data_IF_952641881227
#
_entry.id   IF_952641881227
#
_cell.length_a   1.000
_cell.length_b   1.000
_cell.length_c   1.000
_cell.angle_alpha   90.00
_cell.angle_beta   90.00
_cell.angle_gamma   90.00
#
_symmetry.space_group_name_H-M   'P 1'
#
loop_
_entity.id
_entity.type
_entity.pdbx_description
1 polymer ?
#
# COMPACT_ATOMS: atom_id res chain seq x y z
N UNK A 1 14.46 -30.01 23.11
CA UNK A 1 14.49 -28.24 23.13
C UNK A 1 13.18 -27.99 22.85
N UNK A 2 12.11 -27.69 23.77
CA UNK A 2 10.72 -27.60 22.83
C UNK A 2 10.94 -25.98 22.70
N UNK A 3 10.24 -25.74 22.08
CA UNK A 3 9.33 -24.19 21.54
C UNK A 3 8.38 -24.39 21.55
N UNK A 4 7.74 -24.16 22.73
CA UNK A 4 6.45 -23.19 22.95
C UNK A 4 5.88 -22.37 21.93
N UNK A 5 4.61 -22.61 20.85
CA UNK A 5 4.01 -21.87 20.15
C UNK A 5 3.01 -21.14 21.06
N UNK A 6 3.60 -19.67 21.09
CA UNK A 6 2.77 -18.42 21.46
C UNK A 6 1.80 -18.57 20.42
N UNK A 7 0.66 -18.66 20.89
CA UNK A 7 -0.78 -18.31 20.22
C UNK A 7 -1.24 -16.97 20.48
N UNK A 8 -0.75 -15.62 20.33
CA UNK A 8 -1.74 -14.75 20.54
C UNK A 8 -3.09 -14.63 19.90
N UNK A 9 -3.74 -15.24 20.76
CA UNK A 9 -5.32 -14.70 20.89
C UNK A 9 -6.08 -13.62 21.06
N UNK A 10 -6.77 -12.99 19.92
CA UNK A 10 -7.86 -12.00 20.14
C UNK A 10 -9.11 -11.90 20.91
N UNK A 11 -8.59 -11.25 21.97
CA UNK A 11 -9.76 -10.85 22.90
C UNK A 11 -10.71 -10.24 22.76
N UNK A 12 -11.65 -10.59 22.49
CA UNK A 12 -12.76 -10.23 22.59
C UNK A 12 -13.27 -9.96 24.23
N UNK A 13 -12.72 -8.35 24.06
CA UNK A 13 -13.84 -7.53 25.21
C UNK A 13 -14.85 -6.66 24.78
N UNK A 14 -16.20 -7.65 24.54
CA UNK A 14 -17.49 -6.96 24.75
C UNK A 14 -18.02 -6.96 26.56
N UNK A 15 -17.59 -5.93 27.30
CA UNK A 15 -18.57 -6.11 28.91
C UNK A 15 -19.85 -5.24 28.21
N UNK A 16 -20.67 -5.98 28.80
CA UNK A 16 -22.26 -5.32 29.13
C UNK A 16 -21.69 -4.02 30.11
N UNK A 17 -22.08 -2.95 29.63
CA UNK A 17 -22.95 -1.98 31.11
C UNK A 17 -23.94 -2.34 30.68
N UNK A 18 -24.32 -3.05 31.45
CA UNK A 18 -25.96 -2.86 31.79
C UNK A 18 -26.32 -1.52 32.41
N UNK A 19 -26.94 -0.41 32.01
CA UNK A 19 -27.84 1.07 32.69
C UNK A 19 -28.29 0.57 33.71
N UNK A 20 -28.27 0.86 34.99
CA UNK A 20 -28.70 0.80 35.81
C UNK A 20 -29.50 2.22 36.31
N UNK A 21 -30.26 2.85 36.10
CA UNK A 21 -31.17 3.93 36.35
C UNK A 21 -30.87 4.41 37.83
N UNK A 22 -30.68 5.15 38.20
CA UNK A 22 -30.18 5.85 39.74
C UNK A 22 -30.46 7.36 39.90
N UNK A 23 -31.66 8.11 39.84
CA UNK A 23 -31.29 9.42 40.31
C UNK A 23 -30.99 9.22 41.69
N UNK A 24 -30.25 10.61 41.30
CA UNK A 24 -29.89 11.41 42.85
C UNK A 24 -29.72 12.76 42.20
N UNK A 25 -30.42 13.96 42.98
CA UNK A 25 -30.26 15.32 43.16
C UNK A 25 -29.48 15.56 44.12
N UNK A 26 -28.51 16.77 43.60
CA UNK A 26 -27.92 17.38 44.14
C UNK A 26 -26.73 18.33 43.22
N UNK A 27 -26.91 19.57 43.34
CA UNK A 27 -26.25 20.80 43.11
C UNK A 27 -25.16 20.87 43.24
N UNK A 28 -24.03 21.49 42.09
CA UNK A 28 -22.44 21.54 42.41
C UNK A 28 -22.34 21.98 40.75
N UNK A 29 -21.96 23.03 40.78
CA UNK A 29 -21.33 24.08 39.38
C UNK A 29 -20.38 23.61 39.52
N UNK A 30 -19.80 22.39 38.73
CA UNK A 30 -18.73 21.78 37.99
C UNK A 30 -19.23 21.91 36.65
N UNK A 31 -18.02 23.37 35.80
CA UNK A 31 -18.11 23.36 34.76
C UNK A 31 -16.88 22.17 34.24
N UNK A 32 -17.97 21.05 33.57
CA UNK A 32 -17.36 19.95 32.70
C UNK A 32 -16.86 20.50 31.66
N UNK A 33 -15.26 21.03 31.97
CA UNK A 33 -14.42 20.78 30.69
C UNK A 33 -14.46 19.71 29.70
N UNK A 34 -15.49 19.33 28.90
CA UNK A 34 -15.24 18.35 27.80
C UNK A 34 -14.45 18.80 26.55
N UNK A 35 -12.82 18.47 27.47
CA UNK A 35 -12.23 18.51 26.06
C UNK A 35 -11.70 17.60 25.02
N UNK A 36 -12.85 17.55 24.26
CA UNK A 36 -13.19 16.59 22.75
C UNK A 36 -12.73 17.82 21.51
N UNK A 37 -11.78 18.52 21.62
CA UNK A 37 -11.17 19.26 20.75
C UNK A 37 -10.13 18.19 20.03
N UNK A 38 -10.30 17.36 18.91
CA UNK A 38 -9.03 16.79 18.20
C UNK A 38 -8.10 17.92 17.35
N UNK A 39 -7.47 18.83 17.92
CA UNK A 39 -7.03 19.96 17.03
C UNK A 39 -5.89 19.23 16.21
N UNK A 40 -6.81 18.94 14.70
CA UNK A 40 -6.28 18.88 13.52
C UNK A 40 -5.11 19.30 13.36
N UNK A 41 -3.89 19.48 13.17
CA UNK A 41 -3.16 20.98 12.70
C UNK A 41 -2.66 20.09 11.35
N UNK A 42 -2.41 21.13 10.59
CA UNK A 42 -2.28 21.19 9.42
C UNK A 42 -0.60 21.05 8.78
N UNK A 43 -0.21 20.05 9.06
CA UNK A 43 1.78 20.19 8.86
C UNK A 43 2.03 19.96 7.50
N UNK A 44 2.98 20.78 7.38
CA UNK A 44 3.51 21.28 6.20
C UNK A 44 5.34 20.98 5.53
N UNK A 45 5.75 19.54 5.02
CA UNK A 45 6.58 18.90 4.77
C UNK A 45 7.28 19.42 3.51
N UNK A 46 8.52 19.81 3.78
CA UNK A 46 9.47 20.27 2.15
C UNK A 46 10.21 19.02 2.03
N UNK A 47 10.18 18.88 1.03
CA UNK A 47 10.52 16.93 0.22
C UNK A 47 11.35 17.30 -1.26
N UNK A 48 12.09 16.66 -1.46
CA UNK A 48 12.78 16.61 -2.47
C UNK A 48 11.85 16.50 -3.88
N UNK A 49 10.83 16.00 -3.84
CA UNK A 49 9.88 15.96 -4.76
C UNK A 49 9.01 17.12 -4.54
N UNK A 50 8.51 17.81 -3.46
CA UNK A 50 7.34 19.12 -3.58
C UNK A 50 7.35 19.00 -2.13
N UNK A 51 6.54 20.42 -1.92
CA UNK A 51 6.18 20.38 -0.37
C UNK A 51 4.64 19.42 -0.40
N UNK A 52 4.45 19.06 0.53
CA UNK A 52 3.56 18.01 0.57
C UNK A 52 2.89 18.65 2.20
N UNK A 53 1.74 18.58 2.29
CA UNK A 53 0.61 19.24 3.31
C UNK A 53 -0.11 17.59 4.00
N UNK A 54 0.19 17.35 5.03
CA UNK A 54 -0.49 16.45 5.88
C UNK A 54 -1.31 17.21 7.31
N UNK A 55 -1.35 16.05 8.09
CA UNK A 55 -2.01 16.78 9.03
C UNK A 55 -1.65 16.33 10.42
N UNK A 56 -2.02 16.18 11.78
CA UNK A 56 -2.01 15.54 12.99
C UNK A 56 -3.62 14.62 13.55
N UNK A 57 -3.22 13.63 14.05
CA UNK A 57 -4.50 12.54 14.24
C UNK A 57 -3.54 12.00 15.38
N UNK A 58 -5.28 11.30 16.22
CA UNK A 58 -4.52 10.75 17.07
C UNK A 58 -4.88 8.94 17.16
N UNK A 59 -4.26 8.71 17.80
CA UNK A 59 -4.38 6.92 18.19
C UNK A 59 -4.33 6.62 19.69
N UNK A 60 -5.18 5.70 20.01
CA UNK A 60 -5.03 5.66 21.61
C UNK A 60 -4.75 6.80 22.57
N UNK A 61 -5.20 7.46 22.15
CA UNK A 61 -4.93 9.40 22.80
C UNK A 61 -2.99 9.66 22.65
N UNK A 62 -2.54 8.78 21.82
CA UNK A 62 -1.38 9.31 21.03
C UNK A 62 -1.19 10.17 19.61
N UNK A 63 -1.07 11.33 19.60
CA UNK A 63 -0.82 11.77 18.69
C UNK A 63 0.60 11.66 17.71
N UNK A 64 -0.42 11.69 16.39
CA UNK A 64 0.79 10.61 15.23
C UNK A 64 0.37 12.34 14.04
N UNK A 65 1.52 12.47 13.27
CA UNK A 65 1.49 13.25 11.89
C UNK A 65 1.47 12.11 11.00
N UNK A 66 0.09 12.48 10.27
CA UNK A 66 -0.37 11.48 8.88
C UNK A 66 -0.47 12.31 7.32
N UNK A 67 0.40 11.78 6.89
CA UNK A 67 -0.03 12.08 5.11
C UNK A 67 -0.55 10.38 3.97
N UNK A 68 -1.72 11.55 3.59
CA UNK A 68 -2.26 10.05 2.77
C UNK A 68 -2.19 10.40 1.65
N UNK A 69 -1.98 9.61 0.79
CA UNK A 69 -2.28 9.45 -0.64
C UNK A 69 -1.13 10.52 -1.69
N UNK A 70 0.00 9.96 -1.38
CA UNK A 70 1.35 10.91 -1.83
C UNK A 70 1.42 9.93 -3.30
N UNK A 71 1.80 10.54 -4.31
CA UNK A 71 1.63 10.07 -5.89
C UNK A 71 3.13 10.17 -5.77
N UNK A 72 3.83 8.57 -5.59
CA UNK A 72 4.75 8.27 -6.25
C UNK A 72 5.46 7.44 -7.40
N UNK A 73 4.44 7.47 -8.42
CA UNK A 73 4.65 7.66 -9.91
C UNK A 73 3.54 8.32 -10.84
N UNK A 74 3.59 8.51 -11.60
CA UNK A 74 2.67 8.66 -12.64
C UNK A 74 1.68 7.95 -12.64
N UNK A 75 0.00 8.18 -12.86
CA UNK A 75 -1.44 7.26 -13.09
C UNK A 75 -0.68 6.22 -14.40
N UNK A 76 -0.83 5.52 -13.65
CA UNK A 76 -0.93 3.79 -14.70
C UNK A 76 -1.59 3.77 -16.16
N UNK A 77 -2.41 4.50 -16.81
CA UNK A 77 -3.05 4.93 -17.43
C UNK A 77 -2.44 5.06 -19.05
N UNK A 78 -4.07 4.98 -19.55
CA UNK A 78 -3.82 4.48 -21.56
C UNK A 78 -2.42 4.08 -21.53
N UNK A 79 -1.69 4.87 -22.33
CA UNK A 79 -0.33 3.74 -22.52
C UNK A 79 0.63 4.12 -21.42
N UNK A 80 0.24 4.04 -20.09
CA UNK A 80 0.96 3.50 -19.15
C UNK A 80 0.74 2.65 -18.31
N UNK A 81 -0.95 1.58 -19.14
CA UNK A 81 -1.41 0.58 -18.38
C UNK A 81 -0.61 -0.21 -19.34
N UNK A 82 -0.06 -1.32 -18.82
CA UNK A 82 0.35 -2.73 -18.56
C UNK A 82 2.09 -2.21 -19.04
N UNK A 83 2.90 -0.86 -18.66
CA UNK A 83 4.05 -0.67 -18.63
C UNK A 83 4.41 -0.46 -17.09
N UNK A 84 5.86 -0.71 -16.94
CA UNK A 84 6.64 0.20 -16.01
C UNK A 84 6.36 1.37 -15.41
N UNK A 85 5.96 1.35 -13.97
CA UNK A 85 5.83 2.45 -13.11
C UNK A 85 6.86 3.71 -14.04
N UNK A 86 6.29 5.66 -13.94
CA UNK A 86 7.05 6.07 -14.39
C UNK A 86 7.01 7.04 -13.35
N UNK A 87 7.72 7.35 -12.62
CA UNK A 87 8.48 8.42 -11.11
C UNK A 87 7.63 9.55 -11.30
N UNK A 88 6.79 9.95 -10.44
CA UNK A 88 6.38 11.22 -10.77
C UNK A 88 7.36 12.52 -10.63
N UNK A 89 6.80 13.95 -11.74
CA UNK A 89 7.79 14.73 -12.09
C UNK A 89 7.84 15.68 -10.47
N UNK A 90 8.55 16.19 -10.28
CA UNK A 90 8.65 16.75 -8.86
C UNK A 90 7.80 18.40 -9.14
N UNK A 91 7.07 18.65 -8.21
CA UNK A 91 6.04 19.58 -7.82
C UNK A 91 6.68 20.92 -6.91
N UNK A 92 6.07 21.79 -7.60
CA UNK A 92 6.05 23.26 -7.06
C UNK A 92 5.19 23.61 -6.05
N UNK A 93 3.96 22.87 -6.53
CA UNK A 93 2.72 23.58 -6.02
C UNK A 93 2.53 22.85 -4.60
N UNK A 94 2.32 22.99 -3.36
CA UNK A 94 1.80 22.30 -2.52
C UNK A 94 0.88 21.24 -2.61
N UNK A 95 0.92 19.66 -2.37
CA UNK A 95 0.36 18.48 -2.31
C UNK A 95 -0.46 18.52 -1.14
N UNK A 96 -1.69 18.41 -1.79
CA UNK A 96 -2.69 18.06 -0.39
C UNK A 96 -2.81 16.26 -0.12
N UNK A 97 -2.19 16.18 0.84
CA UNK A 97 -1.75 14.88 1.49
C UNK A 97 -2.59 14.55 3.01
N UNK A 98 -4.20 14.80 2.72
CA UNK A 98 -5.18 14.73 3.75
C UNK A 98 -6.03 13.56 3.68
N UNK A 99 -6.49 13.30 2.49
CA UNK A 99 -7.02 11.89 1.92
C UNK A 99 -6.85 10.32 1.53
N UNK A 100 -7.30 9.56 1.86
CA UNK A 100 -7.28 8.12 1.36
C UNK A 100 -7.35 8.13 -0.12
N UNK A 101 -5.69 7.56 -0.85
CA UNK A 101 -5.69 7.46 -2.31
C UNK A 101 -6.42 6.43 -2.26
N UNK A 102 -7.37 6.60 -4.04
CA UNK A 102 -7.98 5.20 -4.85
C UNK A 102 -7.60 3.91 -4.28
N UNK A 103 -7.70 2.89 -4.43
CA UNK A 103 -7.32 1.49 -4.40
C UNK A 103 -7.34 1.56 -5.67
N UNK A 104 -6.00 0.51 -5.96
CA UNK A 104 -5.33 0.41 -7.46
C UNK A 104 -7.26 -1.04 -7.97
N UNK A 105 -7.52 -1.00 -8.76
CA UNK A 105 -8.40 -1.74 -9.75
C UNK A 105 -8.66 -3.20 -9.28
N UNK A 106 -9.20 -3.80 -8.55
CA UNK A 106 -9.45 -4.92 -8.12
C UNK A 106 -10.81 -5.89 -8.02
N UNK A 107 -10.83 -6.92 -7.95
CA UNK A 107 -12.02 -7.40 -8.02
C UNK A 107 -12.17 -8.70 -6.82
N UNK A 108 -12.66 -8.90 -5.69
CA UNK A 108 -13.07 -9.99 -5.12
C UNK A 108 -14.38 -10.02 -4.53
N UNK A 109 -14.88 -11.50 -4.84
CA UNK A 109 -16.04 -12.41 -4.63
C UNK A 109 -16.17 -12.55 -3.26
N UNK A 110 -15.02 -12.76 -2.64
CA UNK A 110 -14.84 -13.09 -0.72
C UNK A 110 -15.26 -11.85 0.03
N UNK A 111 -16.29 -12.13 1.07
CA UNK A 111 -16.55 -11.65 2.01
C UNK A 111 -15.51 -11.46 3.17
N UNK A 112 -14.55 -10.96 2.78
CA UNK A 112 -13.19 -10.88 4.68
C UNK A 112 -13.55 -9.91 5.13
N UNK A 113 -14.29 -10.22 6.71
CA UNK A 113 -14.59 -8.77 7.25
C UNK A 113 -13.68 -7.81 7.76
N UNK A 114 -12.60 -7.63 7.66
CA UNK A 114 -11.26 -6.60 7.09
C UNK A 114 -11.23 -6.62 5.67
N UNK A 115 -11.77 -6.58 4.90
CA UNK A 115 -12.22 -6.25 3.61
C UNK A 115 -13.21 -5.01 3.35
N UNK A 116 -12.82 -3.93 2.72
CA UNK A 116 -13.68 -2.16 2.32
C UNK A 116 -14.01 -3.02 1.34
N UNK A 117 -15.48 -2.79 1.00
CA UNK A 117 -16.48 -3.19 -0.22
C UNK A 117 -16.50 -2.54 -1.28
N UNK A 118 -16.36 -1.69 -1.15
CA UNK A 118 -15.96 -0.21 -2.06
C UNK A 118 -15.50 0.57 -1.90
N UNK A 119 -13.62 0.13 -2.12
CA UNK A 119 -12.86 1.33 -1.88
C UNK A 119 -12.46 2.22 -2.94
N UNK A 120 -13.61 2.76 -3.37
CA UNK A 120 -13.38 3.48 -4.27
C UNK A 120 -12.40 3.12 -5.64
N UNK A 121 -12.33 2.73 -6.48
CA UNK A 121 -11.59 2.06 -7.18
C UNK A 121 -10.82 2.84 -8.52
N UNK A 122 -9.47 3.04 -8.66
CA UNK A 122 -9.12 3.56 -9.81
C UNK A 122 -7.99 3.13 -10.49
N UNK A 123 -7.36 3.13 -11.48
CA UNK A 123 -6.21 3.05 -12.21
C UNK A 123 -5.14 3.75 -11.84
N UNK A 124 -5.81 4.76 -11.66
CA UNK A 124 -5.02 6.01 -11.18
C UNK A 124 -4.92 5.78 -9.29
N UNK A 125 -3.82 4.65 -9.21
CA UNK A 125 -3.82 4.22 -7.76
C UNK A 125 -2.18 4.25 -7.17
N UNK A 126 -1.33 4.44 -7.84
CA UNK A 126 -0.14 4.86 -7.31
C UNK A 126 0.39 5.77 -6.74
N UNK A 127 -0.13 5.60 -5.36
CA UNK A 127 0.00 6.39 -3.99
C UNK A 127 0.75 5.77 -2.64
N UNK A 128 1.05 6.56 -1.69
CA UNK A 128 1.40 5.65 -0.67
C UNK A 128 1.41 6.66 0.47
N UNK A 129 1.12 5.97 2.01
CA UNK A 129 0.80 6.82 2.81
C UNK A 129 1.80 6.72 3.97
N UNK A 130 2.02 8.06 4.57
CA UNK A 130 2.78 7.89 5.43
C UNK A 130 2.47 8.41 7.05
N UNK A 131 2.56 7.82 8.14
CA UNK A 131 2.33 7.86 9.48
C UNK A 131 3.78 7.51 10.06
N UNK A 132 3.53 8.71 11.13
CA UNK A 132 4.95 9.40 11.89
C UNK A 132 4.98 9.21 13.23
N UNK A 133 5.50 9.33 13.84
CA UNK A 133 5.51 9.83 15.72
C UNK A 133 5.40 11.46 15.97
N UNK A 134 4.67 11.62 16.31
CA UNK A 134 4.54 13.36 16.35
C UNK A 134 6.13 14.55 17.12
N UNK A 135 6.85 13.78 17.42
CA UNK A 135 8.32 14.50 17.40
C UNK A 135 9.11 14.00 15.88
N UNK A 136 8.57 13.58 15.25
CA UNK A 136 9.19 13.11 14.04
C UNK A 136 9.49 14.50 13.42
N UNK A 137 10.75 14.53 12.98
CA UNK A 137 11.50 16.22 11.86
C UNK A 137 12.84 15.48 11.50
N UNK A 138 13.01 16.18 10.23
CA UNK A 138 14.60 15.71 9.89
C UNK A 138 15.37 15.92 11.10
N UNK A 139 15.91 14.76 10.47
CA UNK A 139 16.89 14.54 11.64
C UNK A 139 16.85 13.89 12.78
N UNK A 140 15.82 13.67 12.93
CA UNK A 140 14.92 12.38 13.72
C UNK A 140 15.33 10.72 14.04
N UNK A 141 16.15 10.55 12.67
CA UNK A 141 16.75 9.38 12.04
C UNK A 141 15.99 8.34 13.00
N UNK A 142 14.40 8.20 12.65
CA UNK A 142 13.56 7.04 13.25
C UNK A 142 13.93 5.78 11.62
N UNK A 143 13.88 4.80 12.52
CA UNK A 143 13.03 3.49 11.75
C UNK A 143 12.09 3.67 10.82
N UNK A 144 12.06 3.07 9.62
CA UNK A 144 11.25 2.88 8.82
C UNK A 144 10.34 1.67 8.41
N UNK A 145 9.09 2.18 8.88
CA UNK A 145 8.54 0.28 8.28
C UNK A 145 7.95 0.38 6.84
N UNK A 146 8.14 -0.11 5.96
CA UNK A 146 7.72 -0.14 4.20
C UNK A 146 6.77 -0.89 4.39
N UNK A 147 5.45 -1.46 4.77
CA UNK A 147 4.60 -2.40 4.54
C UNK A 147 3.72 -2.81 3.51
N UNK A 148 3.92 -3.62 2.69
CA UNK A 148 3.16 -4.07 1.51
C UNK A 148 2.42 -5.07 2.09
N UNK A 149 1.32 -4.62 1.88
CA UNK A 149 0.25 -5.71 1.90
C UNK A 149 -0.44 -6.66 0.90
N UNK A 150 -0.74 -7.48 1.57
CA UNK A 150 -1.23 -8.89 0.65
C UNK A 150 -2.07 -8.37 0.10
N UNK A 151 -2.92 -9.47 -0.88
CA UNK A 151 -3.74 -9.83 -1.72
C UNK A 151 -3.55 -9.55 -3.64
N UNK A 152 -2.97 -10.64 -3.85
CA UNK A 152 -2.83 -10.69 -5.49
C UNK A 152 -3.80 -10.35 -6.09
N UNK A 153 -5.25 -10.19 -6.17
CA UNK A 153 -5.96 -9.87 -6.82
C UNK A 153 -7.01 -8.69 -6.37
N UNK A 154 -6.77 -8.85 -4.76
CA UNK A 154 -7.65 -7.70 -4.14
C UNK A 154 -6.56 -7.25 -2.76
N UNK A 155 -6.66 -6.00 -2.36
CA UNK A 155 -5.91 -5.49 -0.79
C UNK A 155 -5.26 -4.11 -2.04
N UNK A 156 -5.67 -3.20 -0.57
CA UNK A 156 -4.94 -2.12 -0.67
C UNK A 156 -4.30 -1.25 0.86
N UNK A 157 -3.72 -0.33 0.69
CA UNK A 157 -3.24 0.86 1.95
C UNK A 157 -4.06 1.10 2.50
N UNK A 158 -5.07 0.72 2.50
CA UNK A 158 -6.25 1.94 2.71
C UNK A 158 -7.49 1.18 3.52
N UNK A 159 -6.96 -0.53 3.86
CA UNK A 159 -7.56 -1.31 4.93
C UNK A 159 -7.60 -0.90 6.33
N UNK A 160 -8.48 -0.75 7.50
CA UNK A 160 -8.17 -0.43 8.15
C UNK A 160 -7.09 -1.24 9.07
N UNK A 161 -6.66 -2.70 9.00
CA UNK A 161 -5.65 -3.66 9.07
C UNK A 161 -4.40 -3.13 9.26
N UNK A 162 -3.89 -2.22 7.98
CA UNK A 162 -2.89 -1.82 7.46
C UNK A 162 -2.71 0.01 8.20
N UNK A 163 -3.85 0.19 8.80
CA UNK A 163 -3.43 1.70 9.45
C UNK A 163 -2.24 1.93 10.43
N UNK A 164 -1.24 2.74 9.58
CA UNK A 164 -0.08 2.38 10.45
C UNK A 164 -0.32 3.56 11.91
N UNK A 165 -1.06 4.39 12.26
CA UNK A 165 -1.12 5.15 13.40
C UNK A 165 -0.57 4.34 14.80
N UNK A 166 -1.01 2.90 14.89
CA UNK A 166 -0.99 2.66 16.30
C UNK A 166 0.55 2.58 16.08
N UNK A 167 1.37 1.66 15.14
CA UNK A 167 2.55 1.58 15.13
C UNK A 167 3.30 2.74 14.72
N UNK A 168 3.06 3.61 14.76
CA UNK A 168 3.85 4.93 14.69
C UNK A 168 4.15 5.56 16.00
N UNK A 169 2.04 5.69 16.45
CA UNK A 169 2.37 6.12 18.18
C UNK A 169 3.34 5.24 18.70
N UNK A 170 2.53 4.01 18.91
CA UNK A 170 3.55 3.39 20.24
C UNK A 170 4.76 2.65 19.61
N UNK A 171 4.89 2.19 18.44
CA UNK A 171 6.56 1.90 18.09
C UNK A 171 7.43 2.59 18.12
N UNK A 172 7.29 3.78 18.15
CA UNK A 172 8.22 5.05 17.19
C UNK A 172 8.77 4.79 15.97
N UNK A 173 8.06 4.45 15.06
CA UNK A 173 8.53 4.16 13.85
C UNK A 173 7.94 5.24 12.90
N UNK A 174 8.37 5.45 11.67
CA UNK A 174 7.40 5.60 10.66
C UNK A 174 7.51 4.51 9.94
N UNK A 175 6.10 4.50 9.35
CA UNK A 175 5.09 3.37 8.49
C UNK A 175 4.70 4.15 7.14
N UNK A 176 5.05 3.55 6.37
CA UNK A 176 5.04 3.69 4.65
C UNK A 176 4.48 2.92 4.27
N UNK A 177 2.82 2.93 3.89
CA UNK A 177 2.02 1.63 2.79
C UNK A 177 1.71 2.11 1.21
N UNK A 178 2.52 1.76 0.39
CA UNK A 178 2.45 1.98 -0.69
C UNK A 178 1.30 0.88 -1.57
N UNK A 179 -0.27 1.39 -2.02
CA UNK A 179 -0.39 0.89 -2.81
C UNK A 179 -0.07 0.42 -4.32
N UNK A 180 -0.09 -1.07 -4.65
CA UNK A 180 0.21 -1.53 -6.05
C UNK A 180 -0.51 -1.78 -7.07
N UNK A 181 -0.64 -2.14 -8.52
CA UNK A 181 -1.35 -2.53 -9.17
C UNK A 181 -1.39 -3.86 -9.19
N UNK A 182 -2.39 -4.87 -8.99
CA UNK A 182 -2.67 -6.22 -8.90
C UNK A 182 -3.50 -6.71 -10.03
N UNK A 183 -3.37 -8.06 -9.94
CA UNK A 183 -4.26 -8.80 -11.08
C UNK A 183 -4.24 -8.65 -11.94
N UNK A 184 -4.22 -8.63 -13.43
CA UNK A 184 -4.08 -8.30 -14.94
C UNK A 184 -3.45 -6.90 -15.08
N UNK A 185 -3.48 -5.97 -14.29
CA UNK A 185 -3.00 -4.77 -14.07
C UNK A 185 -1.57 -4.45 -13.82
N UNK A 186 -1.37 -4.99 -12.56
CA UNK A 186 0.38 -5.41 -12.54
C UNK A 186 0.74 -6.25 -12.95
N UNK A 187 0.18 -7.68 -13.35
CA UNK A 187 0.72 -8.95 -14.02
C UNK A 187 0.82 -9.18 -15.19
N UNK A 188 -0.18 -8.55 -15.62
CA UNK A 188 -0.05 -9.30 -17.60
C UNK A 188 1.09 -9.35 -18.03
N UNK A 189 1.07 -10.46 -18.36
CA UNK A 189 2.41 -10.66 -19.19
C UNK A 189 2.25 -11.81 -20.38
N UNK A 190 3.01 -11.44 -21.25
CA UNK A 190 3.23 -12.49 -22.66
C UNK A 190 4.48 -13.41 -22.31
N UNK A 191 5.29 -13.15 -21.20
CA UNK A 191 6.57 -13.94 -20.99
C UNK A 191 7.73 -14.00 -21.98
N UNK A 192 7.30 -12.64 -23.01
CA UNK A 192 8.84 -12.04 -23.75
C UNK A 192 8.90 -10.85 -22.75
N UNK A 193 10.33 -10.36 -23.84
CA UNK A 193 10.67 -9.13 -23.48
C UNK A 193 9.75 -7.83 -23.86
N UNK A 194 8.98 -7.88 -24.52
CA UNK A 194 8.17 -6.57 -25.15
C UNK A 194 6.83 -6.44 -23.78
N UNK A 195 6.39 -7.53 -23.07
CA UNK A 195 5.58 -7.91 -22.60
C UNK A 195 6.06 -8.66 -21.02
N UNK A 196 6.84 -8.47 -20.42
CA UNK A 196 7.45 -8.97 -18.93
C UNK A 196 6.70 -9.11 -18.22
N UNK A 197 5.87 -8.32 -18.13
CA UNK A 197 4.72 -8.34 -16.58
C UNK A 197 5.74 -8.16 -15.48
N UNK A 198 5.16 -8.45 -13.83
CA UNK A 198 5.88 -7.82 -12.63
C UNK A 198 5.49 -6.42 -12.19
N UNK A 199 4.74 -5.45 -13.37
CA UNK A 199 4.11 -4.39 -12.89
C UNK A 199 4.20 -3.76 -11.65
N UNK A 200 3.12 -4.53 -10.53
CA UNK A 200 3.06 -4.51 -8.97
C UNK A 200 4.26 -4.44 -8.58
N UNK A 201 5.32 -5.34 -9.48
CA UNK A 201 6.40 -5.49 -7.96
C UNK A 201 7.88 -4.01 -8.37
N UNK A 202 7.51 -3.77 -10.26
CA UNK A 202 7.94 -2.50 -10.31
C UNK A 202 7.45 -1.37 -9.64
N UNK A 203 5.93 -1.06 -9.20
CA UNK A 203 5.43 -0.14 -8.43
C UNK A 203 6.17 -0.45 -6.94
N UNK A 204 6.15 -1.31 -6.76
CA UNK A 204 7.08 -1.37 -5.19
C UNK A 204 8.48 -0.87 -5.18
N UNK A 205 8.78 -1.27 -5.96
CA UNK A 205 10.25 -0.63 -6.06
C UNK A 205 10.38 0.82 -6.71
N UNK A 206 9.56 1.26 -7.26
CA UNK A 206 9.53 2.63 -7.33
C UNK A 206 8.91 3.36 -6.00
N UNK A 207 7.98 3.07 -5.67
CA UNK A 207 7.41 3.33 -3.86
C UNK A 207 8.84 3.58 -2.74
N UNK A 208 9.79 1.95 -3.62
CA UNK A 208 10.75 2.26 -2.43
C UNK A 208 11.78 3.38 -2.93
N UNK A 209 11.86 3.42 -4.10
CA UNK A 209 13.07 4.38 -4.47
C UNK A 209 12.79 6.16 -3.96
N UNK A 210 11.33 6.00 -4.07
CA UNK A 210 10.45 7.71 -3.49
C UNK A 210 10.69 7.64 -2.57
N UNK A 211 10.48 6.60 -0.99
CA UNK A 211 10.77 6.87 0.30
C UNK A 211 12.30 6.68 0.33
N UNK A 212 13.10 6.03 -0.56
CA UNK A 212 14.40 6.46 -0.12
C UNK A 212 14.78 7.66 -0.25
N UNK A 213 14.07 8.24 -1.38
CA UNK A 213 14.75 10.09 -1.45
C UNK A 213 13.99 11.20 -0.73
N UNK A 214 12.75 10.73 -0.24
CA UNK A 214 11.84 11.63 0.62
C UNK A 214 11.98 11.55 2.21
N UNK A 215 11.89 10.48 2.82
CA UNK A 215 11.78 10.19 4.16
C UNK A 215 12.26 10.79 5.45
N UNK A 216 13.55 11.20 4.54
CA UNK A 216 14.15 12.00 5.55
C UNK A 216 13.85 13.42 6.39
N UNK A 217 12.69 14.37 5.13
CA UNK A 217 11.90 15.14 5.44
C UNK A 217 11.16 14.81 6.44
N UNK A 218 10.51 13.27 6.66
CA UNK A 218 9.35 13.25 7.44
C UNK A 218 10.30 12.55 9.09
N UNK A 219 11.85 12.87 8.92
CA UNK A 219 12.35 12.17 9.89
C UNK A 219 12.67 11.19 10.06
N UNK A 220 12.34 10.13 9.05
CA UNK A 220 13.02 9.00 8.81
C UNK A 220 14.71 8.67 8.38
N UNK A 221 15.29 7.70 8.83
CA UNK A 221 16.49 7.61 8.26
C UNK A 221 16.22 6.29 6.86
N UNK A 222 16.89 6.80 5.68
CA UNK A 222 16.72 6.31 4.30
C UNK A 222 18.00 4.79 4.38
N UNK A 223 18.39 4.76 5.38
CA UNK A 223 19.41 3.64 5.49
C UNK A 223 18.66 2.63 6.43
N UNK A 224 17.97 2.35 7.32
CA UNK A 224 16.82 2.06 7.98
C UNK A 224 15.26 1.33 7.49
N UNK A 225 15.35 1.37 6.70
CA UNK A 225 14.15 1.20 5.89
C UNK A 225 13.92 -0.96 6.22
N UNK A 226 12.59 -1.02 7.00
CA UNK A 226 13.00 -2.68 6.80
C UNK A 226 11.43 -2.75 6.14
N UNK A 227 11.46 -3.47 5.10
CA UNK A 227 10.43 -4.50 4.40
C UNK A 227 9.48 -5.04 5.02
N UNK A 228 8.26 -4.69 5.30
CA UNK A 228 7.57 -6.30 6.18
C UNK A 228 6.07 -6.29 4.80
N UNK A 229 6.05 -7.60 4.45
CA UNK A 229 4.71 -7.90 3.64
C UNK A 229 4.09 -9.16 4.48
N UNK A 230 2.62 -9.31 3.85
CA UNK A 230 1.64 -10.57 4.61
C UNK A 230 1.43 -11.17 3.19
N UNK A 231 1.44 -12.29 3.39
CA UNK A 231 0.71 -13.27 2.37
C UNK A 231 1.32 -12.66 0.77
N UNK A 232 0.40 -12.36 -0.27
CA UNK A 232 1.75 -11.88 -1.32
C UNK A 232 2.30 -10.67 -1.33
N UNK A 233 2.15 -10.31 -0.11
CA UNK A 233 3.17 -8.95 -0.19
C UNK A 233 4.69 -9.91 0.19
N UNK A 234 4.03 -10.60 1.20
CA UNK A 234 5.37 -11.54 1.71
C UNK A 234 6.07 -12.33 0.63
N UNK A 235 5.49 -12.71 -0.18
CA UNK A 235 5.95 -13.33 -1.62
C UNK A 235 6.97 -12.15 -2.61
N UNK A 236 5.93 -10.88 -2.51
CA UNK A 236 7.24 -10.10 -3.02
C UNK A 236 8.33 -9.42 -2.27
N UNK A 237 8.26 -9.19 -1.08
CA UNK A 237 9.02 -9.07 -0.04
C UNK A 237 10.45 -9.94 -0.58
N UNK A 238 10.20 -11.18 -0.43
CA UNK A 238 10.89 -12.18 -0.71
C UNK A 238 11.43 -12.33 -2.15
N UNK A 239 10.73 -11.31 -3.21
CA UNK A 239 11.13 -11.54 -4.79
C UNK A 239 12.57 -9.88 -4.35
N UNK A 240 11.78 -9.33 -3.56
CA UNK A 240 12.83 -7.74 -3.55
C UNK A 240 14.09 -8.67 -2.51
N UNK A 241 14.29 -8.93 -1.66
CA UNK A 241 15.37 -9.37 -1.18
C UNK A 241 16.31 -10.25 -2.06
N UNK A 242 15.93 -11.05 -3.40
CA UNK A 242 16.67 -11.78 -4.19
C UNK A 242 17.04 -10.65 -5.34
N UNK A 243 16.18 -9.35 -5.39
CA UNK A 243 16.71 -8.48 -6.32
C UNK A 243 17.83 -7.39 -6.72
N UNK A 244 18.58 -8.01 -7.67
CA UNK A 244 19.83 -6.98 -7.56
C UNK A 244 19.48 -5.56 -7.76
N UNK A 245 18.39 -5.14 -8.01
CA UNK A 245 17.69 -3.79 -8.22
C UNK A 245 17.45 -3.05 -7.34
N UNK A 246 17.09 -3.83 -6.00
CA UNK A 246 16.90 -3.24 -4.84
C UNK A 246 17.79 -3.08 -3.55
N UNK A 247 19.45 -3.80 -4.99
CA UNK A 247 20.24 -3.59 -3.28
C UNK A 247 20.87 -1.87 -2.92
N UNK A 248 20.69 -1.83 -1.62
CA UNK A 248 21.01 -0.82 -0.47
C UNK A 248 20.43 -0.05 -0.91
N UNK A 249 18.73 -0.66 -1.16
CA UNK A 249 17.13 -0.26 -0.97
C UNK A 249 16.98 0.01 0.62
N UNK A 250 17.07 -1.14 1.52
CA UNK A 250 16.36 -1.68 2.66
C UNK A 250 17.47 -2.16 3.15
N UNK A 251 17.18 -2.44 4.67
CA UNK A 251 18.29 -3.04 5.61
C UNK A 251 18.00 -4.38 6.54
N UNK A 252 16.79 -4.62 6.37
CA UNK A 252 15.80 -5.61 6.88
C UNK A 252 14.16 -5.91 6.43
N UNK A 253 13.99 -7.35 6.49
CA UNK A 253 12.98 -7.50 6.06
C UNK A 253 12.00 -8.48 6.82
N UNK A 254 10.93 -8.34 7.12
CA UNK A 254 9.66 -9.60 7.67
C UNK A 254 8.79 -9.52 6.57
N UNK A 255 8.80 -10.80 6.75
CA UNK A 255 7.92 -12.21 5.63
C UNK A 255 6.82 -12.77 6.33
N UNK A 256 5.64 -12.41 6.21
CA UNK A 256 4.74 -13.25 7.18
C UNK A 256 3.78 -14.07 6.26
N UNK A 257 3.74 -15.55 6.55
CA UNK A 257 2.67 -16.43 5.72
C UNK A 257 2.82 -15.95 4.10
N UNK A 258 4.11 -15.62 3.86
CA UNK A 258 4.19 -16.32 2.10
C UNK A 258 6.16 -16.28 2.14
N UNK A 259 6.31 -17.19 0.96
CA UNK A 259 7.76 -17.40 0.54
C UNK A 259 7.78 -17.67 -0.86
N UNK A 260 8.68 -16.77 -1.67
CA UNK A 260 8.74 -16.90 -3.38
C UNK A 260 9.41 -18.03 -3.95
N UNK A 261 9.86 -19.16 -2.58
CA UNK A 261 10.07 -20.42 -3.05
C UNK A 261 8.31 -20.90 -2.94
N UNK A 262 7.43 -20.32 -2.23
CA UNK A 262 5.91 -21.33 -2.81
C UNK A 262 5.73 -21.56 -4.39
N UNK A 263 6.19 -20.59 -5.31
CA UNK A 263 5.94 -19.90 -6.57
C UNK A 263 6.15 -21.34 -7.42
N UNK A 264 5.11 -22.13 -7.90
CA UNK A 264 5.37 -23.23 -8.61
C UNK A 264 6.49 -22.83 -10.18
N UNK A 265 7.18 -24.38 -10.33
CA UNK A 265 7.79 -24.50 -11.30
C UNK A 265 7.29 -23.84 -13.00
N UNK A 266 7.79 -22.71 -13.41
CA UNK A 266 7.79 -21.87 -14.89
C UNK A 266 6.54 -21.14 -14.49
N UNK A 267 5.89 -20.32 -13.78
CA UNK A 267 5.07 -19.38 -13.55
C UNK A 267 4.63 -18.16 -14.96
N UNK A 268 5.92 -18.17 -15.57
CA UNK A 268 5.97 -17.35 -16.82
C UNK A 268 5.16 -17.49 -17.72
N UNK A 269 5.27 -18.52 -18.26
CA UNK A 269 4.69 -19.58 -19.59
C UNK A 269 2.77 -19.83 -19.16
N UNK A 270 2.82 -20.16 -17.61
CA UNK A 270 1.28 -20.40 -17.16
C UNK A 270 0.53 -19.01 -17.39
N UNK A 271 1.29 -17.85 -16.35
CA UNK A 271 0.67 -16.28 -16.58
C UNK A 271 0.44 -15.93 -18.03
N UNK A 272 1.28 -16.50 -19.02
CA UNK A 272 1.34 -16.04 -20.45
C UNK A 272 0.17 -16.72 -21.07
N UNK A 273 -0.50 -18.13 -20.82
CA UNK A 273 -1.44 -18.81 -21.24
C UNK A 273 -2.69 -18.05 -20.48
N UNK A 274 -2.88 -17.42 -19.47
CA UNK A 274 -3.46 -16.70 -18.65
C UNK A 274 -3.69 -15.67 -19.43
N UNK A 275 -2.94 -14.64 -19.38
CA UNK A 275 -2.94 -13.49 -20.04
C UNK A 275 -3.44 -13.76 -21.76
N UNK A 276 -2.99 -14.77 -22.54
CA UNK A 276 -3.93 -15.41 -23.77
C UNK A 276 -4.97 -15.65 -23.84
N UNK A 277 -5.76 -16.15 -22.59
CA UNK A 277 -7.22 -16.45 -22.18
C UNK A 277 -8.02 -14.96 -22.05
N UNK A 278 -7.30 -14.25 -21.38
CA UNK A 278 -7.87 -12.87 -21.05
C UNK A 278 -8.26 -11.82 -22.05
N UNK A 279 -7.22 -12.36 -22.79
CA UNK A 279 -7.05 -11.37 -24.13
C UNK A 279 -8.70 -12.08 -25.25
N UNK A 280 -8.69 -13.31 -25.17
CA UNK A 280 -9.30 -14.14 -26.22
C UNK A 280 -10.56 -13.84 -25.65
N UNK A 281 -11.12 -13.51 -24.01
CA UNK A 281 -12.34 -13.42 -23.81
C UNK A 281 -12.88 -11.94 -23.74
N UNK A 282 -11.74 -11.05 -23.92
CA UNK A 282 -12.42 -9.64 -24.27
C UNK A 282 -12.30 -9.35 -25.78
N UNK A 283 -11.89 -10.30 -26.65
CA UNK A 283 -12.00 -10.46 -28.26
C UNK A 283 -10.57 -9.33 -28.52
N UNK A 284 -9.55 -9.09 -28.04
CA UNK A 284 -8.33 -8.83 -28.17
C UNK A 284 -7.28 -9.63 -29.26
N UNK A 285 -7.45 -11.31 -28.60
CA UNK A 285 -6.70 -11.82 -29.04
C UNK A 285 -7.67 -13.38 -29.86
N UNK A 286 -7.11 -14.24 -30.51
CA UNK A 286 -7.54 -15.42 -31.05
C UNK A 286 -6.74 -16.63 -31.10
N UNK A 287 -6.91 -17.85 -32.08
CA UNK A 287 -5.96 -18.48 -31.91
C UNK A 287 -4.81 -18.04 -32.98
N UNK A 288 -5.19 -17.41 -34.27
CA UNK A 288 -3.99 -16.84 -35.04
C UNK A 288 -3.58 -15.52 -34.12
N UNK A 289 -4.20 -14.54 -33.12
CA UNK A 289 -3.05 -13.46 -32.88
C UNK A 289 -3.07 -14.08 -31.91
N UNK A 290 -1.51 -13.83 -31.14
CA UNK A 290 -1.28 -14.36 -29.90
C UNK A 290 -0.19 -13.41 -28.80
N UNK A 291 -0.88 -13.32 -27.73
CA UNK A 291 -0.27 -12.12 -27.30
C UNK A 291 1.36 -12.35 -27.08
N UNK A 292 1.97 -13.92 -27.35
CA UNK A 292 3.44 -13.46 -27.50
C UNK A 292 4.02 -12.81 -28.72
N UNK A 293 3.47 -13.33 -29.86
CA UNK A 293 3.76 -12.95 -31.05
C UNK A 293 3.08 -11.85 -31.65
N UNK A 294 2.08 -11.63 -31.55
CA UNK A 294 1.54 -10.03 -32.22
C UNK A 294 1.20 -9.23 -30.31
N UNK A 295 2.16 -9.30 -29.55
CA UNK A 295 1.81 -8.39 -28.39
C UNK A 295 1.77 -7.22 -28.66
N UNK A 296 2.03 -6.06 -29.31
CA UNK A 296 1.93 -4.69 -29.22
C UNK A 296 0.54 -4.90 -29.90
N UNK A 297 -0.25 -5.42 -31.45
CA UNK A 297 -1.62 -5.72 -31.17
C UNK A 297 -2.71 -5.95 -30.29
N UNK A 298 -2.11 -6.93 -29.30
CA UNK A 298 -3.15 -7.57 -28.55
C UNK A 298 -2.89 -6.51 -27.04
N UNK A 299 -1.65 -5.57 -27.15
CA UNK A 299 -1.54 -4.89 -25.85
C UNK A 299 -2.50 -3.25 -25.88
N UNK A 300 -2.21 -3.40 -26.95
CA UNK A 300 -2.93 -1.67 -27.90
C UNK A 300 -4.73 -2.04 -28.12
N UNK A 301 -5.09 -3.28 -28.26
CA UNK A 301 -6.29 -3.64 -28.12
C UNK A 301 -6.95 -3.58 -26.40
N UNK A 302 -6.35 -4.37 -25.52
CA UNK A 302 -6.23 -4.23 -23.76
C UNK A 302 -6.18 -2.87 -23.40
N UNK A 303 -5.63 -2.11 -23.64
CA UNK A 303 -5.52 -0.36 -23.44
C UNK A 303 -6.68 -0.11 -23.67
N UNK A 304 -7.40 -0.31 -25.10
CA UNK A 304 -8.55 0.37 -25.17
C UNK A 304 -10.26 -0.38 -24.87
N UNK A 305 -9.93 -1.10 -23.70
CA UNK A 305 -10.97 -1.69 -22.80
C UNK A 305 -11.07 -0.99 -21.47
N UNK A 306 -12.02 -1.04 -21.24
CA UNK A 306 -12.63 0.10 -20.15
C UNK A 306 -13.53 -1.12 -19.48
N UNK A 307 -13.80 -2.07 -19.40
CA UNK A 307 -14.58 -3.28 -18.55
C UNK A 307 -13.60 -4.63 -18.73
N UNK A 308 -12.92 -4.63 -17.36
CA UNK A 308 -12.30 -6.25 -17.25
C UNK A 308 -13.36 -6.83 -15.73
N UNK A 309 -14.54 -6.35 -15.79
CA UNK A 309 -15.42 -6.56 -14.66
C UNK A 309 -16.67 -7.15 -14.92
#
# INVERSE_FOLDING_TARGET
MKIELFLFVIGLILENLTATSGQDNSTGDEEAITIDWVDVFSLLVQTPTGPILGSTTQVLAIPVQKFLGIPYARPPIGNLRFAKPVPTDPWTKTYNASSMPPACIQYTTYPYPWYDFDPNKSEDCLYLNIWAPIDASPGSNKSVLFLVHGGESFGSNRMDIFDGRVLAGLGDVIVVGPNYRLNLFGFLTSATRDLPGNYGIWDLLEALKWVRRNIESFGGNPNKITLHGQSSGSFIVSMLCMSPLTKGLFSKAIMVSGSALYLQANPANFNAKTSQRLAKAVGCATNDRNIKTDTDSVVSCLRSKTNFY
#
